data_IF_874767364275
#
_entry.id   IF_874767364275
#
_cell.length_a   1.000
_cell.length_b   1.000
_cell.length_c   1.000
_cell.angle_alpha   90.00
_cell.angle_beta   90.00
_cell.angle_gamma   90.00
#
_symmetry.space_group_name_H-M   'P 1'
#
loop_
_entity.id
_entity.type
_entity.pdbx_description
1 polymer ?
#
# COMPACT_ATOMS: atom_id res chain seq x y z
N UNK A 1 8.28 0.44 21.75
CA UNK A 1 6.48 -0.34 21.58
C UNK A 1 6.18 0.34 20.69
N UNK A 2 6.44 2.00 20.36
CA UNK A 2 5.80 2.69 19.08
C UNK A 2 7.08 2.84 18.37
N UNK A 3 7.19 2.41 17.04
CA UNK A 3 8.29 2.43 15.78
C UNK A 3 8.27 3.59 14.97
N UNK A 4 8.85 3.91 14.58
CA UNK A 4 8.43 4.98 12.90
C UNK A 4 8.21 4.17 11.56
N UNK A 5 7.24 4.50 11.09
CA UNK A 5 7.57 3.35 9.71
C UNK A 5 7.30 4.76 8.23
N UNK A 6 7.57 4.56 7.45
CA UNK A 6 7.66 4.93 6.52
C UNK A 6 6.85 4.87 5.24
N UNK A 7 6.07 5.53 4.54
CA UNK A 7 4.61 4.95 2.97
C UNK A 7 5.74 4.99 2.40
N UNK A 8 6.51 4.31 1.44
CA UNK A 8 6.96 4.74 0.15
C UNK A 8 6.11 4.60 -1.10
N UNK A 9 4.81 4.05 -1.09
CA UNK A 9 3.83 3.34 -1.96
C UNK A 9 2.37 3.93 -2.15
N UNK A 10 1.45 4.12 -3.00
CA UNK A 10 0.54 4.85 -2.91
C UNK A 10 -0.41 3.94 -2.78
N UNK A 11 -0.23 2.76 -2.55
CA UNK A 11 -1.29 1.74 -1.94
C UNK A 11 -2.12 2.37 -1.19
N UNK A 12 -2.47 3.13 -0.18
CA UNK A 12 -3.12 3.55 0.76
C UNK A 12 -3.51 5.06 0.37
N UNK A 13 -3.22 5.65 -1.07
CA UNK A 13 -2.94 6.79 -1.51
C UNK A 13 -4.45 7.75 -1.16
N UNK A 14 -4.26 9.06 -0.78
CA UNK A 14 -5.47 9.53 -0.30
C UNK A 14 -5.81 9.41 1.16
N UNK A 15 -5.39 8.34 1.34
CA UNK A 15 -5.59 8.13 3.14
C UNK A 15 -4.31 8.05 3.94
N UNK A 16 -3.27 7.44 3.74
CA UNK A 16 -1.79 7.38 3.79
C UNK A 16 -1.20 7.78 2.46
N UNK A 17 -0.42 8.99 2.22
CA UNK A 17 0.22 9.27 1.23
C UNK A 17 1.78 9.06 1.37
N UNK A 18 2.09 8.72 -0.09
CA UNK A 18 3.61 8.76 -0.13
C UNK A 18 4.12 10.08 0.91
N UNK A 19 5.76 9.21 1.45
CA UNK A 19 6.03 10.25 2.05
C UNK A 19 5.80 10.68 3.17
N UNK A 20 4.78 9.96 3.36
CA UNK A 20 3.89 9.94 5.05
C UNK A 20 4.81 9.01 6.16
N UNK A 21 5.69 9.74 7.16
CA UNK A 21 5.89 9.24 8.24
C UNK A 21 5.07 8.86 9.80
N UNK A 22 4.72 7.39 9.83
CA UNK A 22 4.17 6.73 10.87
C UNK A 22 4.56 7.07 11.98
N UNK A 23 4.46 7.24 13.21
CA UNK A 23 4.31 6.05 14.63
C UNK A 23 3.09 5.00 14.36
N UNK A 24 4.04 3.63 14.49
CA UNK A 24 2.94 2.46 14.65
C UNK A 24 3.23 1.98 16.46
N UNK A 25 2.03 2.05 16.76
CA UNK A 25 1.93 1.58 17.89
C UNK A 25 1.82 -0.42 17.74
N UNK A 26 2.72 -0.92 18.56
CA UNK A 26 2.58 -2.34 18.43
C UNK A 26 1.72 -3.06 19.69
N UNK A 27 1.44 -1.80 20.40
CA UNK A 27 0.85 -2.42 21.64
C UNK A 27 -0.54 -2.70 21.48
N UNK A 28 -1.36 -2.06 20.28
CA UNK A 28 -3.11 -2.45 19.98
C UNK A 28 -3.07 -3.64 19.91
N UNK A 29 -2.60 -4.29 19.25
CA UNK A 29 -2.45 -5.90 18.48
C UNK A 29 -1.82 -6.58 19.43
N UNK A 30 -1.09 -6.54 20.44
CA UNK A 30 -0.04 -7.00 20.86
C UNK A 30 1.48 -7.47 20.47
N UNK A 31 2.29 -6.60 21.36
CA UNK A 31 3.68 -6.66 20.51
C UNK A 31 4.42 -8.38 20.67
N UNK A 32 4.84 -8.09 19.79
CA UNK A 32 5.56 -9.47 19.68
C UNK A 32 6.72 -9.71 19.85
N UNK A 33 7.36 -10.30 20.44
CA UNK A 33 8.86 -10.57 20.92
C UNK A 33 9.90 -10.13 19.63
N UNK A 34 11.27 -10.05 19.60
CA UNK A 34 12.25 -9.87 19.05
C UNK A 34 12.01 -11.52 18.53
N UNK A 35 12.29 -12.32 17.80
CA UNK A 35 12.81 -13.91 17.26
C UNK A 35 14.36 -13.99 16.52
N UNK A 36 14.42 -12.79 16.04
CA UNK A 36 16.05 -12.90 15.91
C UNK A 36 17.11 -12.31 16.78
N UNK A 37 17.63 -13.17 17.29
CA UNK A 37 18.99 -13.11 18.87
C UNK A 37 19.75 -11.98 18.28
N UNK A 38 20.74 -12.18 17.09
CA UNK A 38 21.37 -11.51 16.50
C UNK A 38 21.14 -10.55 15.48
N UNK A 39 21.00 -9.56 15.75
CA UNK A 39 21.34 -8.22 14.56
C UNK A 39 21.36 -7.31 14.87
N UNK A 40 22.13 -6.52 13.94
CA UNK A 40 22.69 -4.90 14.34
C UNK A 40 21.97 -3.93 14.22
N UNK A 41 22.33 -3.08 15.63
CA UNK A 41 21.37 -2.26 16.19
C UNK A 41 20.64 -1.30 15.02
N UNK A 42 19.32 -0.90 15.52
CA UNK A 42 18.52 0.35 14.37
C UNK A 42 18.30 -0.14 12.94
N UNK A 43 18.73 -1.34 12.88
CA UNK A 43 18.68 -1.64 11.20
C UNK A 43 17.63 -2.90 11.72
N UNK A 44 16.79 -2.72 10.17
CA UNK A 44 15.67 -3.43 9.84
C UNK A 44 16.30 -5.03 9.00
N UNK A 45 16.66 -4.96 8.01
CA UNK A 45 16.98 -5.91 6.95
C UNK A 45 18.47 -6.20 6.56
N UNK A 46 18.98 -5.10 6.26
CA UNK A 46 20.16 -5.15 5.64
C UNK A 46 21.25 -3.65 5.71
N UNK A 47 22.06 -4.22 5.82
CA UNK A 47 23.62 -3.18 6.57
C UNK A 47 23.09 -2.01 5.55
N UNK A 48 23.38 -0.80 5.89
CA UNK A 48 23.43 0.21 4.37
C UNK A 48 24.76 0.14 4.35
N UNK A 49 25.01 0.75 2.94
CA UNK A 49 26.65 0.40 2.70
C UNK A 49 26.76 -0.87 1.92
N UNK A 50 26.78 -2.13 2.84
CA UNK A 50 27.65 -2.97 2.48
C UNK A 50 26.69 -4.15 2.14
N UNK A 51 25.34 -3.88 1.78
CA UNK A 51 24.71 -4.48 0.99
C UNK A 51 24.27 -5.94 1.26
N UNK A 52 24.66 -6.60 3.11
CA UNK A 52 24.35 -7.49 3.12
C UNK A 52 23.37 -7.73 4.32
N UNK A 53 23.21 -8.91 5.11
CA UNK A 53 22.10 -8.59 5.95
C UNK A 53 22.76 -8.01 7.34
N UNK A 54 21.67 -7.73 7.86
CA UNK A 54 21.84 -6.95 9.07
C UNK A 54 22.05 -7.94 10.27
N UNK A 55 21.84 -9.32 10.01
CA UNK A 55 21.51 -10.12 11.21
C UNK A 55 22.02 -11.57 11.23
N UNK A 56 21.92 -12.68 11.67
CA UNK A 56 22.01 -14.10 11.52
C UNK A 56 20.63 -14.80 11.45
N UNK A 57 20.29 -15.64 10.69
CA UNK A 57 19.78 -16.69 10.65
C UNK A 57 19.37 -17.41 12.17
N UNK A 58 20.52 -17.33 12.33
CA UNK A 58 20.35 -18.24 13.67
C UNK A 58 21.30 -17.83 14.82
N UNK A 59 21.13 -18.13 16.10
CA UNK A 59 19.82 -18.72 16.91
C UNK A 59 18.56 -18.06 16.69
N UNK A 60 17.09 -18.33 17.04
CA UNK A 60 16.10 -17.76 16.28
C UNK A 60 15.21 -18.19 17.76
N UNK A 61 15.01 -17.07 18.62
CA UNK A 61 14.03 -17.54 19.74
C UNK A 61 12.55 -18.17 19.14
N UNK A 62 11.77 -18.75 20.00
CA UNK A 62 10.21 -18.75 19.73
C UNK A 62 9.45 -17.69 19.56
N UNK A 63 8.47 -17.81 18.71
CA UNK A 63 7.47 -16.53 18.89
C UNK A 63 6.61 -16.33 20.21
N UNK A 64 6.82 -14.96 20.67
CA UNK A 64 5.50 -14.92 21.71
C UNK A 64 5.27 -13.63 21.26
N UNK A 65 3.64 -13.19 21.69
CA UNK A 65 3.06 -12.07 21.64
C UNK A 65 2.66 -11.96 23.19
N UNK A 66 2.23 -10.76 23.31
CA UNK A 66 1.96 -9.72 24.63
C UNK A 66 0.83 -9.75 24.30
N UNK A 67 -0.08 -9.89 25.34
CA UNK A 67 -1.32 -9.30 25.39
C UNK A 67 -1.86 -7.82 24.36
N UNK A 68 -2.92 -7.84 23.24
CA UNK A 68 -2.55 -6.37 22.85
C UNK A 68 -4.02 -5.63 23.57
N UNK A 69 -4.21 -4.70 23.39
CA UNK A 69 -5.36 -3.41 24.28
C UNK A 69 -6.22 -3.78 22.82
N UNK A 70 -6.61 -4.39 21.44
CA UNK A 70 -7.57 -4.61 20.86
C UNK A 70 -7.43 -5.62 20.18
N UNK A 71 -8.35 -6.29 19.42
CA UNK A 71 -7.77 -7.15 18.16
C UNK A 71 -8.02 -6.22 17.12
N UNK A 72 -7.50 -6.84 15.76
CA UNK A 72 -7.75 -6.55 14.39
C UNK A 72 -9.43 -6.42 14.37
N UNK A 73 -9.51 -5.14 13.78
CA UNK A 73 -10.56 -5.21 13.14
C UNK A 73 -10.85 -5.05 11.64
N UNK A 74 -12.27 -4.87 11.24
CA UNK A 74 -12.12 -4.62 10.00
C UNK A 74 -12.58 -3.01 9.90
N UNK A 75 -11.87 -2.49 8.44
CA UNK A 75 -11.63 -1.41 8.28
C UNK A 75 -10.15 -0.78 9.31
N UNK A 76 -10.02 -1.38 10.14
CA UNK A 76 -8.31 -1.08 10.43
C UNK A 76 -7.04 -0.77 9.25
N UNK A 77 -6.48 -0.16 10.03
CA UNK A 77 -4.95 0.52 9.23
C UNK A 77 -4.11 -0.44 9.57
N UNK A 78 -3.46 -1.50 8.87
CA UNK A 78 -2.93 -2.40 9.53
C UNK A 78 -1.30 -2.48 9.25
N UNK A 79 -0.24 -2.16 10.16
CA UNK A 79 1.21 -2.72 9.86
C UNK A 79 1.54 -4.15 9.85
N UNK A 80 1.41 -5.21 8.71
CA UNK A 80 2.18 -6.54 8.81
C UNK A 80 3.28 -6.21 8.23
N UNK A 81 4.37 -7.53 8.37
CA UNK A 81 5.08 -8.00 7.56
C UNK A 81 4.95 -9.43 6.44
N UNK A 82 4.99 -8.98 5.74
CA UNK A 82 4.62 -9.44 3.99
C UNK A 82 4.82 -10.99 3.80
N UNK A 83 3.59 -11.99 4.13
CA UNK A 83 3.18 -12.95 4.13
C UNK A 83 4.46 -13.89 2.93
N UNK A 84 4.22 -13.22 1.71
CA UNK A 84 5.01 -13.90 0.76
C UNK A 84 6.71 -13.52 0.72
N UNK A 85 7.70 -14.52 0.20
CA UNK A 85 8.72 -15.18 0.23
C UNK A 85 9.87 -13.89 0.05
N UNK A 86 10.02 -12.98 1.02
CA UNK A 86 10.13 -11.64 0.91
C UNK A 86 11.56 -11.10 0.14
N UNK A 87 11.39 -10.02 -0.45
CA UNK A 87 12.47 -9.26 -1.27
C UNK A 87 13.46 -8.65 -0.16
N UNK A 88 14.67 -8.52 -0.82
CA UNK A 88 15.94 -7.89 -0.18
C UNK A 88 15.88 -6.19 -0.55
N UNK A 89 15.45 -6.00 -1.42
CA UNK A 89 15.63 -4.60 -2.06
C UNK A 89 13.64 -4.26 -2.70
N UNK A 90 13.35 -3.07 -2.02
CA UNK A 90 11.73 -3.46 -2.64
C UNK A 90 12.41 -2.07 -4.17
N UNK A 91 11.11 -2.74 -5.24
CA UNK A 91 11.11 -2.51 -6.27
C UNK A 91 12.13 -2.73 -7.42
N UNK A 92 12.74 -3.80 -6.61
CA UNK A 92 14.22 -4.93 -7.61
C UNK A 92 13.59 -6.24 -7.68
N UNK A 93 13.44 -6.43 -8.66
CA UNK A 93 12.85 -7.87 -9.29
C UNK A 93 14.35 -8.71 -8.82
N UNK A 94 13.88 -10.22 -7.80
CA UNK A 94 15.03 -10.55 -7.65
C UNK A 94 14.40 -12.12 -7.43
N UNK A 95 15.04 -12.82 -7.23
CA UNK A 95 14.84 -14.29 -6.42
C UNK A 95 14.38 -13.93 -5.31
N UNK A 96 13.15 -14.37 -4.60
CA UNK A 96 12.22 -14.28 -3.36
C UNK A 96 13.74 -15.05 -1.97
N UNK A 97 13.57 -14.35 -1.01
CA UNK A 97 14.43 -14.65 0.09
C UNK A 97 13.55 -15.19 1.21
N UNK A 98 13.73 -16.65 1.91
CA UNK A 98 13.03 -16.76 2.89
C UNK A 98 14.00 -15.88 4.43
N UNK A 99 13.13 -15.14 5.25
CA UNK A 99 13.69 -14.28 6.06
C UNK A 99 12.53 -14.66 7.74
N UNK A 100 13.42 -14.63 8.89
CA UNK A 100 12.72 -14.30 9.58
C UNK A 100 11.90 -13.72 9.76
N UNK A 101 10.25 -14.16 10.26
CA UNK A 101 8.83 -12.50 10.42
C UNK A 101 9.48 -11.43 11.07
N UNK A 102 10.28 -11.61 11.77
CA UNK A 102 10.68 -10.05 12.45
C UNK A 102 11.45 -9.59 11.51
N UNK A 103 11.95 -10.13 10.61
CA UNK A 103 12.59 -9.17 9.60
C UNK A 103 12.38 -9.40 8.17
N UNK A 104 11.39 -9.42 7.81
CA UNK A 104 9.99 -9.92 6.75
C UNK A 104 10.00 -8.13 6.04
N UNK A 105 9.72 -7.52 5.40
CA UNK A 105 9.18 -6.61 4.86
C UNK A 105 7.82 -5.89 5.61
N UNK A 106 7.74 -4.48 5.72
CA UNK A 106 6.69 -4.75 6.33
C UNK A 106 5.98 -3.63 5.02
N UNK A 107 4.03 -4.18 5.15
CA UNK A 107 3.13 -3.55 4.18
C UNK A 107 2.56 -2.57 5.38
N UNK A 108 1.90 -1.53 4.41
CA UNK A 108 1.08 -0.89 5.50
C UNK A 108 -0.68 -1.31 4.19
N UNK A 109 -1.44 -1.72 4.79
CA UNK A 109 -3.24 -1.90 3.94
C UNK A 109 -4.10 -1.60 5.02
N UNK A 110 -5.46 -1.57 4.66
CA UNK A 110 -6.69 -1.93 5.35
C UNK A 110 -7.05 -3.47 5.52
N UNK A 111 -7.87 -3.96 6.65
CA UNK A 111 -8.29 -4.50 6.73
C UNK A 111 -9.36 -4.86 6.83
N UNK A 112 -9.64 -5.71 5.33
CA UNK A 112 -11.33 -5.57 4.75
C UNK A 112 -11.79 -7.17 5.11
N UNK A 113 -11.08 -8.33 5.43
CA UNK A 113 -11.21 -9.36 6.05
C UNK A 113 -11.00 -10.14 7.10
N UNK A 114 -11.63 -10.73 8.08
CA UNK A 114 -11.77 -11.16 9.25
C UNK A 114 -11.38 -12.34 9.30
N UNK A 115 -10.88 -13.22 10.47
CA UNK A 115 -11.01 -14.28 10.68
C UNK A 115 -13.06 -15.00 11.11
N UNK A 116 -13.18 -15.94 10.25
CA UNK A 116 -13.94 -16.72 9.65
C UNK A 116 -15.18 -16.06 8.69
N UNK A 117 -14.50 -15.16 7.97
CA UNK A 117 -15.25 -14.35 6.58
C UNK A 117 -15.78 -15.39 5.48
N UNK A 118 -16.72 -15.11 4.78
CA UNK A 118 -16.41 -15.40 3.42
C UNK A 118 -16.36 -13.84 3.07
N UNK A 119 -15.30 -13.77 1.64
CA UNK A 119 -15.10 -12.50 1.27
C UNK A 119 -15.17 -12.70 -0.29
N UNK A 120 -15.85 -11.93 -1.25
CA UNK A 120 -15.62 -12.05 -2.64
C UNK A 120 -15.91 -11.01 -3.49
N UNK A 121 -15.38 -10.37 -4.45
CA UNK A 121 -15.37 -8.92 -5.17
C UNK A 121 -15.68 -9.10 -6.33
N UNK A 122 -16.40 -8.43 -6.59
CA UNK A 122 -17.87 -8.62 -7.48
C UNK A 122 -17.84 -6.69 -8.15
N UNK A 123 -17.07 -6.64 -9.44
CA UNK A 123 -17.17 -5.62 -10.63
C UNK A 123 -16.37 -4.35 -9.37
N UNK A 124 -15.05 -4.90 -8.88
CA UNK A 124 -14.53 -3.89 -8.08
C UNK A 124 -15.06 -3.54 -6.36
N UNK A 125 -16.40 -4.00 -6.01
CA UNK A 125 -16.42 -3.84 -5.10
C UNK A 125 -16.54 -5.04 -4.16
N UNK A 126 -16.11 -4.71 -3.27
CA UNK A 126 -15.39 -6.28 -1.44
C UNK A 126 -16.90 -6.73 -1.25
N UNK A 127 -17.40 -7.94 -0.88
CA UNK A 127 -18.22 -8.31 -0.25
C UNK A 127 -17.95 -9.34 0.83
N UNK A 128 -18.49 -9.16 2.23
CA UNK A 128 -18.10 -9.85 2.96
C UNK A 128 -19.54 -10.33 3.82
N UNK A 129 -19.38 -11.85 3.91
CA UNK A 129 -20.40 -12.37 4.02
C UNK A 129 -21.54 -11.76 3.20
N UNK A 130 -21.76 -12.54 1.88
CA UNK A 130 -22.84 -11.70 1.05
C UNK A 130 -23.28 -10.32 1.08
N UNK A 131 -22.76 -9.19 1.88
CA UNK A 131 -22.97 -8.00 1.95
C UNK A 131 -21.61 -7.00 1.70
N UNK A 132 -21.91 -5.58 1.07
CA UNK A 132 -21.09 -4.58 0.55
C UNK A 132 -20.12 -4.56 1.71
N UNK A 133 -18.91 -4.18 1.38
CA UNK A 133 -17.76 -3.72 2.99
C UNK A 133 -18.74 -2.21 2.45
N UNK A 134 -18.72 -1.88 4.16
CA UNK A 134 -19.08 -0.28 4.51
C UNK A 134 -17.96 -0.11 4.96
N UNK A 135 -17.27 1.14 4.39
CA UNK A 135 -15.41 1.38 4.66
C UNK A 135 -15.87 2.41 5.50
N UNK A 136 -14.92 3.11 6.68
CA UNK A 136 -14.65 4.08 7.34
C UNK A 136 -15.11 5.17 6.65
N UNK A 137 -15.78 6.66 7.13
CA UNK A 137 -15.61 7.90 6.09
C UNK A 137 -13.89 7.89 5.62
N UNK A 138 -13.53 8.39 6.39
CA UNK A 138 -11.52 8.22 5.76
C UNK A 138 -10.96 7.57 4.98
N UNK A 139 -11.71 6.51 4.74
CA UNK A 139 -11.42 5.43 4.02
C UNK A 139 -12.11 6.10 2.20
N UNK A 140 -10.65 6.19 1.24
CA UNK A 140 -11.34 6.83 -0.09
C UNK A 140 -10.75 6.24 -1.35
N UNK A 141 -11.48 4.79 -0.90
CA UNK A 141 -10.72 3.93 -2.29
C UNK A 141 -11.21 4.29 -3.32
N UNK A 142 -10.05 4.27 -4.35
CA UNK A 142 -10.16 4.38 -5.68
C UNK A 142 -10.12 3.21 -6.58
N UNK A 143 -10.29 3.89 -8.08
CA UNK A 143 -10.46 2.71 -9.11
C UNK A 143 -9.90 3.86 -9.78
N UNK A 144 -9.88 2.93 -11.07
CA UNK A 144 -9.68 3.55 -12.74
C UNK A 144 -10.66 3.74 -13.30
N UNK A 145 -10.75 4.84 -14.21
CA UNK A 145 -11.75 5.19 -15.06
C UNK A 145 -11.36 5.51 -16.01
N UNK A 146 -11.61 5.00 -17.21
CA UNK A 146 -11.93 5.98 -18.71
C UNK A 146 -12.95 7.14 -18.65
N UNK A 147 -12.39 8.43 -18.93
CA UNK A 147 -13.09 9.45 -18.94
C UNK A 147 -13.03 9.96 -20.83
N UNK A 148 -14.04 10.32 -20.73
CA UNK A 148 -14.78 10.64 -22.62
C UNK A 148 -14.79 11.91 -22.39
N UNK A 149 -14.22 12.85 -22.99
CA UNK A 149 -14.91 13.93 -24.14
C UNK A 149 -14.48 14.28 -24.99
N UNK A 150 -15.19 14.76 -25.97
CA UNK A 150 -15.35 15.14 -27.55
C UNK A 150 -14.22 15.83 -27.74
N UNK A 151 -14.01 17.32 -26.62
CA UNK A 151 -13.09 18.37 -26.89
C UNK A 151 -11.75 17.87 -26.29
N UNK A 152 -11.53 16.93 -25.44
CA UNK A 152 -10.83 16.38 -24.88
C UNK A 152 -10.61 16.71 -23.49
N UNK A 153 -9.90 15.46 -22.84
CA UNK A 153 -10.24 15.37 -21.16
C UNK A 153 -9.10 16.60 -20.54
N UNK A 154 -9.45 17.87 -19.97
CA UNK A 154 -8.47 18.81 -19.73
C UNK A 154 -7.50 17.91 -18.44
N UNK A 155 -6.64 17.85 -18.07
CA UNK A 155 -5.50 18.35 -17.01
C UNK A 155 -5.67 18.79 -16.47
N UNK A 156 -6.39 20.06 -16.44
CA UNK A 156 -6.38 21.02 -15.61
C UNK A 156 -7.88 20.78 -14.85
N UNK A 157 -8.66 20.59 -15.46
CA UNK A 157 -9.86 19.93 -15.06
C UNK A 157 -10.05 18.99 -13.58
N UNK A 158 -8.80 17.80 -14.64
CA UNK A 158 -8.38 16.56 -13.43
C UNK A 158 -8.26 17.10 -12.40
N UNK A 159 -7.39 18.32 -11.97
CA UNK A 159 -6.60 18.61 -10.57
C UNK A 159 -7.45 19.69 -10.29
N UNK A 160 -8.12 20.09 -10.76
CA UNK A 160 -8.92 21.08 -9.99
C UNK A 160 -10.14 20.07 -9.07
N UNK A 161 -10.44 19.34 -9.76
CA UNK A 161 -11.39 18.22 -9.42
C UNK A 161 -10.68 17.02 -7.79
N UNK A 162 -9.18 17.73 -8.15
CA UNK A 162 -8.51 16.23 -6.92
C UNK A 162 -7.84 15.65 -7.19
N UNK A 163 -7.88 15.35 -8.58
CA UNK A 163 -6.78 14.07 -9.59
C UNK A 163 -6.11 14.11 -9.61
N UNK A 164 -5.10 13.24 -9.08
CA UNK A 164 -3.75 13.19 -8.49
C UNK A 164 -2.91 11.65 -9.74
N UNK A 165 -3.96 11.06 -10.28
CA UNK A 165 -3.18 9.72 -10.99
C UNK A 165 -3.77 9.72 -12.17
N UNK A 166 -2.81 10.43 -13.29
CA UNK A 166 -3.61 10.33 -14.36
C UNK A 166 -2.45 10.72 -15.12
N UNK A 167 -1.29 10.51 -16.35
CA UNK A 167 -0.61 10.68 -17.08
C UNK A 167 -1.14 11.66 -18.53
N UNK A 168 0.06 12.91 -18.53
CA UNK A 168 -0.01 13.20 -19.18
C UNK A 168 0.45 13.28 -20.29
N UNK A 169 0.38 13.68 -21.87
CA UNK A 169 1.20 13.47 -22.86
C UNK A 169 1.56 14.70 -23.20
N UNK A 170 3.10 14.87 -23.93
CA UNK A 170 3.10 15.90 -24.63
C UNK A 170 4.06 15.54 -26.09
N UNK A 171 3.87 16.62 -26.86
CA UNK A 171 4.02 16.56 -28.42
C UNK A 171 5.45 17.69 -28.41
N UNK A 172 6.40 17.05 -28.38
CA UNK A 172 7.53 17.84 -29.05
C UNK A 172 7.63 17.88 -30.60
N UNK A 173 7.67 19.89 -30.77
CA UNK A 173 8.13 20.03 -32.32
C UNK A 173 9.40 19.35 -33.06
N UNK A 174 10.37 18.87 -31.93
CA UNK A 174 11.20 18.46 -32.21
C UNK A 174 11.96 18.28 -30.74
N UNK A 175 13.04 17.04 -30.51
CA UNK A 175 14.21 16.37 -29.62
C UNK A 175 15.08 15.93 -30.08
N UNK A 176 16.19 16.80 -30.19
CA UNK A 176 17.97 16.25 -30.63
C UNK A 176 18.32 15.79 -29.00
N UNK A 177 18.72 14.71 -29.05
CA UNK A 177 20.01 13.78 -28.31
C UNK A 177 20.04 13.74 -27.11
N UNK A 178 20.68 15.16 -26.73
CA UNK A 178 20.96 16.16 -25.77
C UNK A 178 19.49 16.26 -24.93
N UNK A 179 18.45 16.98 -25.58
CA UNK A 179 17.01 16.90 -25.24
C UNK A 179 16.83 15.47 -24.59
N UNK A 180 16.25 14.78 -25.30
CA UNK A 180 16.32 13.63 -25.21
C UNK A 180 16.77 12.86 -24.02
N UNK A 181 18.13 13.45 -23.71
CA UNK A 181 18.64 12.05 -23.17
C UNK A 181 18.34 13.24 -21.39
N UNK A 182 18.19 14.23 -21.50
CA UNK A 182 18.51 15.32 -20.20
C UNK A 182 16.70 15.13 -19.72
N UNK A 183 15.70 14.65 -20.25
CA UNK A 183 14.22 14.63 -20.09
C UNK A 183 14.63 13.25 -19.15
N UNK A 184 15.02 11.70 -20.39
CA UNK A 184 15.05 10.68 -19.57
C UNK A 184 15.70 10.49 -18.45
N UNK A 185 16.72 11.41 -18.09
CA UNK A 185 17.37 11.32 -16.66
C UNK A 185 16.54 12.54 -16.09
N UNK A 186 15.95 13.25 -16.03
CA UNK A 186 14.84 13.37 -15.02
C UNK A 186 13.92 12.42 -14.95
N UNK A 187 13.28 11.76 -15.71
CA UNK A 187 12.35 10.82 -15.32
C UNK A 187 11.56 10.25 -15.84
N UNK A 188 11.13 11.37 -16.78
CA UNK A 188 10.27 11.07 -18.04
C UNK A 188 10.18 10.22 -19.50
N UNK A 189 9.53 9.28 -19.78
CA UNK A 189 9.39 8.50 -20.40
C UNK A 189 9.51 9.31 -21.70
N UNK A 190 10.37 9.18 -22.71
CA UNK A 190 10.37 9.87 -24.39
C UNK A 190 10.57 8.90 -25.14
N UNK A 191 9.12 9.30 -26.77
CA UNK A 191 9.58 8.53 -27.34
C UNK A 191 10.21 9.12 -28.94
N UNK A 192 11.38 9.64 -28.85
CA UNK A 192 11.85 10.20 -29.75
C UNK A 192 11.81 9.67 -30.84
N UNK A 193 11.28 8.08 -31.13
CA UNK A 193 11.25 7.90 -32.90
C UNK A 193 10.34 8.56 -33.44
N UNK A 194 8.65 8.68 -32.46
CA UNK A 194 7.32 9.17 -33.03
C UNK A 194 7.79 10.40 -33.70
N UNK A 195 6.76 10.85 -34.92
CA UNK A 195 6.46 11.85 -35.57
C UNK A 195 5.77 12.84 -35.80
N UNK A 196 4.88 13.05 -34.77
CA UNK A 196 5.97 14.10 -33.69
C UNK A 196 6.50 12.93 -32.65
N UNK A 197 7.69 13.67 -32.01
CA UNK A 197 8.31 13.11 -30.62
C UNK A 197 6.99 13.54 -29.41
N UNK A 198 7.21 12.19 -28.67
CA UNK A 198 6.06 12.28 -27.73
C UNK A 198 7.16 11.92 -26.23
N UNK A 199 6.58 12.74 -25.01
CA UNK A 199 7.10 12.52 -23.84
C UNK A 199 5.92 12.39 -23.03
N UNK A 200 5.80 11.44 -21.70
CA UNK A 200 4.91 11.22 -20.70
C UNK A 200 5.38 11.07 -19.61
N UNK A 201 4.64 11.58 -18.83
CA UNK A 201 4.47 12.41 -17.66
C UNK A 201 3.24 12.02 -16.97
N UNK A 202 3.93 11.91 -15.12
CA UNK A 202 2.28 11.92 -14.65
C UNK A 202 1.61 13.25 -14.43
N UNK A 203 0.79 13.41 -13.62
CA UNK A 203 -0.06 14.43 -13.42
C UNK A 203 0.76 15.59 -13.00
N UNK A 204 1.82 15.52 -12.56
CA UNK A 204 2.45 17.27 -12.40
C UNK A 204 2.68 17.79 -13.85
N UNK A 205 3.31 17.00 -14.68
CA UNK A 205 3.78 17.49 -16.12
C UNK A 205 5.56 17.46 -16.12
N UNK A 206 5.85 18.60 -16.74
CA UNK A 206 7.30 18.60 -17.12
C UNK A 206 7.61 19.95 -16.21
N UNK A 207 8.02 20.09 -15.41
CA UNK A 207 8.95 21.42 -14.90
C UNK A 207 8.86 22.18 -15.98
N UNK A 208 8.48 23.50 -15.61
CA UNK A 208 8.67 24.63 -16.17
C UNK A 208 9.94 25.30 -16.20
N UNK A 209 11.01 24.99 -15.40
CA UNK A 209 12.61 25.13 -15.91
C UNK A 209 13.13 24.40 -16.18
N UNK A 210 12.58 23.28 -16.42
CA UNK A 210 13.20 22.21 -17.49
C UNK A 210 12.76 22.65 -18.79
N UNK A 211 11.72 22.50 -19.16
CA UNK A 211 10.98 23.11 -20.53
C UNK A 211 12.06 24.64 -20.82
N UNK A 212 12.15 25.36 -19.92
CA UNK A 212 12.93 26.82 -20.56
C UNK A 212 14.38 25.72 -20.32
N UNK A 213 15.29 25.28 -19.47
CA UNK A 213 16.21 25.50 -19.29
C UNK A 213 16.75 24.46 -20.91
N UNK A 214 15.87 23.52 -21.38
CA UNK A 214 16.45 22.74 -22.63
C UNK A 214 15.80 23.22 -23.93
N UNK A 215 14.81 24.37 -23.78
CA UNK A 215 14.51 25.51 -25.34
C UNK A 215 13.44 24.21 -25.63
N UNK A 216 12.88 23.63 -24.65
CA UNK A 216 11.36 22.98 -25.72
C UNK A 216 10.25 23.56 -25.68
N UNK A 217 10.11 23.09 -26.88
CA UNK A 217 8.61 23.73 -27.58
C UNK A 217 7.66 22.47 -27.67
N UNK A 218 6.44 22.58 -26.67
CA UNK A 218 6.07 21.49 -25.87
C UNK A 218 4.18 21.79 -26.28
N UNK A 219 3.72 20.83 -26.77
CA UNK A 219 1.87 21.03 -26.62
C UNK A 219 1.76 19.53 -26.04
N UNK A 220 0.84 19.84 -24.92
CA UNK A 220 -0.04 18.96 -24.21
C UNK A 220 -1.22 18.30 -25.22
N UNK A 221 -0.91 17.17 -25.30
CA UNK A 221 -2.19 16.40 -25.90
C UNK A 221 -3.58 16.21 -24.84
N UNK A 222 -4.58 16.95 -25.33
CA UNK A 222 -5.73 16.66 -24.40
C UNK A 222 -6.58 14.99 -25.07
N UNK A 223 -6.38 13.93 -24.95
CA UNK A 223 -6.90 13.11 -25.75
C UNK A 223 -8.98 12.90 -25.76
N UNK A 224 -9.46 12.40 -26.09
CA UNK A 224 -10.88 11.89 -26.20
C UNK A 224 -11.06 11.06 -25.40
N UNK A 225 -10.60 10.37 -24.92
CA UNK A 225 -10.59 9.44 -23.76
C UNK A 225 -9.16 9.35 -23.00
N UNK A 226 -9.41 9.51 -21.67
CA UNK A 226 -8.14 9.32 -20.54
C UNK A 226 -8.58 8.48 -19.50
N UNK A 227 -7.62 7.67 -18.91
CA UNK A 227 -7.13 7.60 -18.07
C UNK A 227 -7.49 7.58 -16.74
N UNK A 228 -8.07 7.72 -15.18
CA UNK A 228 -7.56 8.33 -14.45
C UNK A 228 -8.01 7.30 -13.15
N UNK A 229 -7.19 7.14 -12.43
CA UNK A 229 -7.29 6.89 -10.84
C UNK A 229 -8.49 7.12 -9.87
N UNK A 230 -9.57 7.55 -9.59
CA UNK A 230 -10.62 8.65 -9.12
C UNK A 230 -11.22 7.50 -7.87
N UNK A 231 -11.17 8.95 -6.82
CA UNK A 231 -12.50 8.08 -5.72
C UNK A 231 -14.52 8.39 -6.28
N UNK A 232 -15.23 7.60 -5.85
CA UNK A 232 -16.66 7.41 -6.28
C UNK A 232 -16.82 9.28 -6.25
N UNK A 233 -16.46 9.82 -5.22
CA UNK A 233 -16.72 11.02 -5.17
C UNK A 233 -16.08 11.88 -6.50
N UNK A 234 -15.09 11.54 -6.95
CA UNK A 234 -14.36 12.67 -8.13
C UNK A 234 -15.47 11.69 -9.14
N UNK A 235 -15.38 10.36 -9.29
CA UNK A 235 -15.95 10.34 -10.40
C UNK A 235 -17.26 11.07 -10.69
N UNK A 236 -18.32 11.05 -9.53
CA UNK A 236 -19.59 11.63 -9.56
C UNK A 236 -19.65 12.93 -9.99
N UNK A 237 -18.46 13.82 -9.66
CA UNK A 237 -18.19 15.25 -9.64
C UNK A 237 -18.12 15.26 -11.10
N UNK A 238 -16.75 14.50 -12.11
CA UNK A 238 -16.72 14.60 -13.39
C UNK A 238 -17.85 14.26 -14.25
N UNK A 239 -18.73 13.15 -13.88
CA UNK A 239 -19.92 12.81 -14.35
C UNK A 239 -20.97 13.96 -14.32
N UNK A 240 -20.78 15.41 -13.47
CA UNK A 240 -22.28 16.05 -13.73
C UNK A 240 -20.81 17.33 -13.99
N UNK A 241 -19.70 17.15 -14.87
CA UNK A 241 -18.94 18.09 -15.49
C UNK A 241 -19.49 18.47 -16.55
N UNK A 242 -19.96 19.97 -17.05
CA UNK A 242 -20.39 19.77 -18.58
C UNK A 242 -19.30 19.69 -19.84
N UNK A 243 -18.18 19.72 -19.26
CA UNK A 243 -16.98 19.30 -20.22
C UNK A 243 -16.21 17.87 -20.54
N UNK A 244 -17.31 17.06 -19.72
CA UNK A 244 -17.07 15.61 -19.49
C UNK A 244 -18.44 14.83 -20.23
N UNK A 245 -18.61 14.10 -21.45
CA UNK A 245 -19.17 12.98 -21.97
C UNK A 245 -19.93 11.76 -21.10
N UNK A 246 -18.66 11.55 -20.58
CA UNK A 246 -18.95 10.22 -19.96
C UNK A 246 -17.68 9.87 -19.12
N UNK A 247 -17.93 8.85 -17.69
CA UNK A 247 -16.55 8.39 -17.26
C UNK A 247 -17.79 6.76 -16.42
N UNK A 248 -16.59 5.82 -16.98
CA UNK A 248 -17.00 4.68 -16.95
C UNK A 248 -15.62 3.78 -16.17
N UNK A 249 -16.40 3.31 -14.92
CA UNK A 249 -15.20 2.67 -14.57
C UNK A 249 -14.57 1.17 -15.26
N UNK A 250 -12.95 1.15 -15.40
CA UNK A 250 -12.91 0.12 -15.87
C UNK A 250 -12.82 -0.84 -15.21
N UNK A 251 -13.52 -2.33 -15.67
CA UNK A 251 -13.38 -3.46 -14.62
C UNK A 251 -12.72 -4.48 -15.61
N UNK A 252 -12.13 -5.28 -14.79
CA UNK A 252 -12.03 -6.82 -15.53
C UNK A 252 -12.50 -7.60 -15.83
N UNK A 253 -12.89 -7.87 -17.11
CA UNK A 253 -13.83 -9.16 -17.11
C UNK A 253 -14.12 -10.36 -16.38
N UNK A 254 -15.61 -11.33 -15.65
CA UNK A 254 -15.38 -12.20 -15.19
C UNK A 254 -14.90 -13.63 -15.50
N UNK A 255 -14.19 -13.70 -15.26
CA UNK A 255 -13.68 -15.42 -15.66
C UNK A 255 -12.30 -15.28 -16.34
N UNK A 256 -11.90 -14.04 -16.52
CA UNK A 256 -10.48 -13.88 -17.25
C UNK A 256 -9.67 -13.44 -15.71
N UNK A 257 -8.52 -14.62 -16.49
CA UNK A 257 -7.40 -14.53 -15.13
C UNK A 257 -6.87 -13.55 -14.90
N UNK A 258 -6.58 -12.42 -14.27
CA UNK A 258 -5.89 -11.91 -13.84
C UNK A 258 -4.20 -11.83 -13.38
N UNK A 259 -3.48 -10.50 -13.69
CA UNK A 259 -2.08 -11.19 -13.50
C UNK A 259 -1.37 -11.30 -11.58
N UNK A 260 -1.07 -12.27 -11.85
CA UNK A 260 -0.44 -11.86 -10.09
C UNK A 260 -1.69 -12.43 -9.36
N UNK A 261 -2.54 -12.88 -9.53
CA UNK A 261 -4.16 -12.80 -8.50
C UNK A 261 -4.04 -14.18 -7.88
N UNK A 262 -4.06 -14.41 -6.66
CA UNK A 262 -4.31 -15.60 -6.01
C UNK A 262 -5.65 -16.57 -6.56
N UNK A 263 -5.46 -17.78 -6.12
CA UNK A 263 -4.23 -18.56 -5.76
C UNK A 263 -3.17 -19.19 -6.69
N UNK A 264 -2.98 -17.76 -7.86
CA UNK A 264 -2.48 -18.33 -9.27
C UNK A 264 -2.31 -19.99 -9.47
N UNK A 265 -3.84 -20.73 -9.68
CA UNK A 265 -4.14 -21.57 -10.17
C UNK A 265 -5.77 -21.16 -10.87
N UNK A 266 -5.54 -21.79 -12.05
CA UNK A 266 -6.27 -21.86 -13.23
C UNK A 266 -7.65 -22.00 -13.40
N UNK A 267 -8.33 -23.05 -11.81
CA UNK A 267 -9.18 -23.55 -11.44
C UNK A 267 -9.71 -22.49 -10.58
N UNK A 268 -9.25 -21.42 -10.84
CA UNK A 268 -9.95 -20.42 -10.19
C UNK A 268 -9.16 -19.03 -11.00
N UNK A 269 -10.10 -18.90 -11.94
CA UNK A 269 -9.67 -17.72 -12.81
C UNK A 269 -10.43 -16.16 -12.32
N UNK A 270 -10.30 -15.79 -11.35
CA UNK A 270 -9.92 -14.73 -10.74
C UNK A 270 -9.18 -13.80 -11.47
N UNK A 271 -9.88 -12.27 -10.98
CA UNK A 271 -8.76 -11.18 -11.19
C UNK A 271 -9.26 -10.09 -10.06
N UNK A 272 -8.55 -8.83 -10.15
CA UNK A 272 -8.66 -7.65 -9.18
C UNK A 272 -10.24 -7.48 -8.76
N UNK A 273 -11.14 -7.80 -9.97
CA UNK A 273 -12.55 -6.81 -9.99
C UNK A 273 -13.67 -7.79 -9.67
N UNK A 274 -13.06 -9.36 -10.15
CA UNK A 274 -13.87 -10.25 -9.91
C UNK A 274 -12.96 -11.80 -9.00
N UNK A 275 -13.57 -11.84 -8.01
CA UNK A 275 -12.15 -12.44 -6.71
C UNK A 275 -13.77 -13.46 -5.85
N UNK A 276 -13.12 -14.52 -6.14
CA UNK A 276 -13.84 -15.35 -4.93
C UNK A 276 -14.90 -16.03 -5.48
N UNK A 277 -16.13 -16.68 -4.29
CA UNK A 277 -16.52 -16.07 -2.53
C UNK A 277 -14.78 -17.02 -2.54
N UNK A 278 -14.03 -16.77 -1.10
CA UNK A 278 -13.37 -17.24 -0.39
C UNK A 278 -13.33 -17.51 1.02
N UNK A 279 -12.83 -18.40 1.77
CA UNK A 279 -13.50 -18.31 3.33
C UNK A 279 -11.99 -17.95 3.85
N UNK A 280 -11.89 -16.97 4.78
CA UNK A 280 -10.74 -16.29 5.89
C UNK A 280 -10.75 -17.19 6.83
N UNK A 281 -9.69 -18.08 7.33
CA UNK A 281 -9.56 -18.65 8.14
C UNK A 281 -9.52 -18.34 9.62
N UNK A 282 -10.16 -19.06 10.67
CA UNK A 282 -10.26 -18.75 11.96
C UNK A 282 -9.58 -19.88 12.41
N UNK A 283 -8.80 -19.31 13.74
CA UNK A 283 -8.32 -20.61 14.41
C UNK A 283 -9.56 -21.40 14.75
N UNK A 284 -8.75 -22.62 14.82
CA UNK A 284 -9.73 -23.59 15.49
C UNK A 284 -11.24 -24.45 14.09
N UNK A 285 -11.16 -23.40 13.24
CA UNK A 285 -12.18 -23.55 12.20
C UNK A 285 -11.22 -24.78 11.21
N UNK A 286 -12.68 -25.50 10.55
CA UNK A 286 -11.89 -26.90 9.56
C UNK A 286 -12.70 -26.87 8.28
N UNK A 287 -12.07 -26.76 7.74
CA UNK A 287 -11.98 -26.79 5.86
C UNK A 287 -12.09 -28.02 5.27
N UNK A 288 -12.83 -28.65 4.25
CA UNK A 288 -12.79 -29.62 3.66
C UNK A 288 -11.66 -29.34 2.82
N UNK A 289 -10.80 -30.34 2.87
CA UNK A 289 -9.36 -30.47 1.81
C UNK A 289 -9.49 -31.67 0.64
N UNK A 290 -9.29 -30.92 -0.40
CA UNK A 290 -9.09 -31.97 -1.99
C UNK A 290 -8.21 -31.39 -2.85
N UNK A 291 -7.65 -31.72 -3.55
CA UNK A 291 -7.18 -31.31 -4.56
C UNK A 291 -7.61 -30.12 -5.03
N UNK A 292 -8.80 -29.83 -5.46
CA UNK A 292 -9.66 -28.78 -5.79
C UNK A 292 -9.44 -27.51 -4.92
N UNK A 293 -9.42 -27.27 -3.86
CA UNK A 293 -9.30 -26.78 -2.26
C UNK A 293 -8.20 -26.45 -2.48
N UNK A 294 -7.03 -27.60 -2.34
CA UNK A 294 -5.64 -27.20 -1.69
C UNK A 294 -5.29 -25.70 -2.07
N UNK A 295 -5.52 -25.73 -3.46
CA UNK A 295 -4.31 -24.32 -3.70
C UNK A 295 -4.94 -22.93 -2.97
N UNK A 296 -6.17 -22.86 -2.38
CA UNK A 296 -6.40 -22.13 -2.04
C UNK A 296 -5.86 -22.04 -0.56
N UNK A 297 -5.55 -22.96 0.39
CA UNK A 297 -4.79 -23.16 1.47
C UNK A 297 -3.40 -23.79 1.52
N UNK A 298 -2.79 -24.07 0.66
CA UNK A 298 -1.55 -24.98 0.50
C UNK A 298 -0.53 -24.20 1.27
N UNK A 299 -0.50 -22.73 1.15
CA UNK A 299 0.88 -21.82 1.67
C UNK A 299 0.34 -21.83 2.68
N UNK A 300 -0.88 -21.31 3.35
CA UNK A 300 -1.09 -21.32 4.71
C UNK A 300 -0.84 -22.41 5.96
N UNK A 301 -1.10 -23.52 5.52
CA UNK A 301 -0.56 -25.05 5.88
C UNK A 301 0.47 -25.13 5.86
N UNK A 302 1.28 -25.10 4.63
CA UNK A 302 2.71 -25.53 4.73
C UNK A 302 3.64 -24.91 5.32
N UNK A 303 3.47 -23.28 5.01
CA UNK A 303 4.98 -22.17 5.21
C UNK A 303 4.21 -21.46 6.32
N UNK A 304 2.97 -21.73 6.98
CA UNK A 304 2.61 -20.56 7.92
C UNK A 304 2.18 -21.44 9.51
N UNK A 305 1.67 -22.69 8.98
CA UNK A 305 1.38 -24.09 10.65
C UNK A 305 2.16 -24.81 10.36
N UNK A 306 3.56 -24.95 9.27
CA UNK A 306 4.31 -26.14 9.23
C UNK A 306 4.38 -27.36 8.92
N UNK A 307 3.00 -27.61 8.26
CA UNK A 307 2.91 -29.48 8.03
C UNK A 307 3.28 -29.40 6.49
N UNK A 308 3.97 -30.86 6.42
CA UNK A 308 4.40 -30.92 4.99
C UNK A 308 2.67 -31.27 4.35
N UNK A 309 3.39 -31.07 3.03
CA UNK A 309 1.66 -30.78 1.74
C UNK A 309 2.25 -31.33 0.40
N UNK A 310 1.69 -32.75 0.59
CA UNK A 310 1.65 -33.01 -1.06
C UNK A 310 0.51 -33.72 -1.41
N UNK A 311 0.52 -34.09 -2.64
CA UNK A 311 -0.84 -34.66 -3.76
C UNK A 311 -0.29 -36.19 -4.25
N UNK A 312 -1.22 -37.07 -4.41
CA UNK A 312 -0.77 -38.45 -4.51
C UNK A 312 -2.04 -38.61 -5.82
N UNK A 313 -2.19 -38.66 -7.12
CA UNK A 313 -3.98 -38.84 -7.80
C UNK A 313 -4.75 -37.65 -7.10
N UNK A 314 -5.50 -38.46 -6.23
CA UNK A 314 -7.05 -37.85 -5.69
C UNK A 314 -6.52 -37.08 -4.32
N UNK A 315 -6.10 -37.80 -3.63
CA UNK A 315 -5.54 -37.83 -2.52
C UNK A 315 -4.93 -36.40 -1.79
N UNK A 316 -5.11 -35.61 -1.07
CA UNK A 316 -4.33 -34.90 -0.12
C UNK A 316 -3.53 -35.53 0.68
N UNK A 317 -2.09 -35.15 0.87
CA UNK A 317 -1.17 -35.65 1.92
C UNK A 317 -0.92 -34.58 3.29
N UNK A 318 -1.29 -34.74 4.06
CA UNK A 318 -0.84 -33.39 5.37
C UNK A 318 0.31 -34.12 6.26
N UNK A 319 1.41 -33.84 6.54
CA UNK A 319 1.99 -34.69 7.31
C UNK A 319 2.73 -36.62 6.99
N UNK A 320 2.33 -36.27 5.88
CA UNK A 320 2.41 -38.13 5.35
C UNK A 320 0.76 -38.74 5.79
N UNK A 321 -0.23 -38.15 5.87
CA UNK A 321 -1.65 -39.15 5.98
C UNK A 321 -2.32 -38.64 5.51
N UNK A 322 -3.03 -39.47 4.77
CA UNK A 322 -4.18 -38.66 4.21
C UNK A 322 -5.35 -38.14 4.66
N UNK A 323 -5.50 -36.58 4.15
CA UNK A 323 -6.27 -35.96 4.81
C UNK A 323 -7.23 -35.60 3.88
N UNK A 324 -8.61 -35.50 4.50
CA UNK A 324 -9.93 -34.78 3.84
C UNK A 324 -10.09 -33.71 4.85
N UNK A 325 -9.93 -33.29 5.78
CA UNK A 325 -10.17 -31.88 6.31
C UNK A 325 -9.24 -31.67 7.31
N UNK A 326 -8.73 -29.87 7.24
CA UNK A 326 -7.93 -29.25 8.27
C UNK A 326 -8.39 -28.80 9.26
N UNK A 327 -8.01 -28.63 10.13
CA UNK A 327 -8.30 -27.20 11.06
C UNK A 327 -7.28 -26.53 11.74
N UNK A 328 -7.49 -24.86 10.91
CA UNK A 328 -6.57 -23.83 11.49
C UNK A 328 -5.53 -23.90 12.63
N UNK A 329 -4.70 -23.27 12.99
CA UNK A 329 -4.12 -23.45 14.54
C UNK A 329 -4.18 -21.83 14.74
N UNK A 330 -4.36 -20.69 14.24
CA UNK A 330 -3.82 -19.65 14.08
C UNK A 330 -5.05 -18.25 13.23
N UNK A 331 -5.43 -17.07 13.43
CA UNK A 331 -6.12 -16.48 12.76
C UNK A 331 -5.35 -15.91 11.46
N UNK A 332 -6.24 -16.02 10.64
CA UNK A 332 -5.78 -15.36 9.49
C UNK A 332 -6.80 -14.00 8.80
N UNK A 333 -6.01 -13.15 7.92
CA UNK A 333 -6.62 -11.57 7.98
C UNK A 333 -6.62 -11.43 6.24
N UNK A 334 -7.03 -11.07 5.62
CA UNK A 334 -7.55 -9.91 3.96
C UNK A 334 -6.95 -9.00 4.11
N UNK A 335 -6.05 -8.34 3.53
CA UNK A 335 -5.99 -6.94 3.35
C UNK A 335 -5.71 -6.34 2.16
N UNK A 336 -6.26 -5.56 2.24
CA UNK A 336 -6.59 -4.71 0.81
C UNK A 336 -5.51 -3.02 0.96
N UNK A 337 -5.38 -2.31 0.02
CA UNK A 337 -5.08 -1.11 -0.30
C UNK A 337 -6.45 -0.50 -0.49
N UNK A 338 -6.16 0.91 -0.38
CA UNK A 338 -7.47 1.47 -0.96
C UNK A 338 -7.34 2.35 -2.22
N UNK A 339 -6.32 2.62 -2.74
CA UNK A 339 -6.06 2.31 -4.18
C UNK A 339 -5.65 1.41 -5.12
N UNK A 340 -7.26 0.53 -5.03
CA UNK A 340 -7.17 -0.67 -5.53
C UNK A 340 -7.04 -1.46 -6.62
N UNK A 341 -6.49 -0.30 -7.77
CA UNK A 341 -5.75 -1.11 -8.91
C UNK A 341 -4.57 -0.69 -9.35
N UNK A 342 -4.27 -0.37 -8.51
CA UNK A 342 -2.70 0.26 -7.94
C UNK A 342 -1.98 -0.32 -6.77
N UNK A 343 -3.02 -1.61 -5.92
CA UNK A 343 -2.20 -2.24 -4.90
C UNK A 343 -2.05 -3.80 -5.16
N UNK A 344 -0.88 -3.47 -5.05
CA UNK A 344 -0.26 -5.20 -4.62
C UNK A 344 -0.83 -5.44 -2.90
N UNK A 345 -1.62 -6.63 -2.80
CA UNK A 345 -2.13 -6.82 -1.96
C UNK A 345 -2.60 -8.41 -1.48
N UNK A 346 -3.92 -8.52 -0.69
CA UNK A 346 -3.88 -10.06 -0.46
C UNK A 346 -4.95 -10.95 -1.92
N UNK A 347 -5.17 -10.12 -2.56
CA UNK A 347 -5.78 -10.42 -3.60
C UNK A 347 -4.22 -11.07 -4.71
N UNK A 348 -3.04 -10.56 -4.61
CA UNK A 348 -2.09 -11.15 -5.09
C UNK A 348 -1.02 -12.08 -4.25
N UNK A 349 -1.22 -12.29 -3.51
CA UNK A 349 0.14 -12.94 -2.19
C UNK A 349 -1.11 -13.67 -0.99
N UNK A 350 -2.98 -13.83 -1.21
CA UNK A 350 -3.32 -14.17 0.21
C UNK A 350 -3.42 -13.97 1.34
N UNK A 351 -3.94 -14.76 1.98
CA UNK A 351 -3.97 -14.32 3.42
C UNK A 351 -2.76 -13.75 4.05
N UNK A 352 -2.68 -13.19 4.97
CA UNK A 352 -1.97 -12.40 6.26
C UNK A 352 -2.00 -13.25 7.52
N UNK A 353 -1.59 -14.16 8.47
CA UNK A 353 -1.58 -14.45 9.09
C UNK A 353 -1.82 -13.93 10.59
N UNK A 354 -1.92 -13.93 11.57
CA UNK A 354 -2.11 -13.29 12.85
C UNK A 354 -0.64 -12.85 13.17
N UNK A 355 0.35 -14.19 13.28
CA UNK A 355 1.52 -13.75 13.86
C UNK A 355 2.19 -12.79 12.73
N UNK A 356 2.55 -12.40 11.57
CA UNK A 356 2.78 -11.60 10.86
C UNK A 356 1.92 -10.10 10.85
N UNK A 357 1.52 -9.87 12.07
CA UNK A 357 0.51 -8.49 12.59
C UNK A 357 1.75 -8.02 13.23
N UNK A 358 1.66 -6.38 12.79
CA UNK A 358 2.46 -5.96 13.88
C UNK A 358 2.25 -4.79 14.69
N UNK A 359 1.18 -4.11 14.03
CA UNK A 359 0.27 -3.20 14.77
C UNK A 359 -0.37 -2.20 14.14
N UNK A 360 -0.92 -0.79 14.50
CA UNK A 360 -1.82 -0.44 13.71
C UNK A 360 -1.18 1.44 13.79
N UNK A 361 -1.17 1.97 12.78
CA UNK A 361 -0.54 3.40 12.74
C UNK A 361 -1.07 4.68 13.31
N UNK A 362 -0.73 4.95 14.66
CA UNK A 362 -1.70 5.96 15.36
C UNK A 362 -1.58 7.17 14.57
N UNK A 363 -0.22 7.94 13.91
CA UNK A 363 -0.15 9.37 14.28
C UNK A 363 1.16 9.57 12.95
N UNK A 364 0.49 10.29 12.12
CA UNK A 364 1.19 10.95 10.99
C UNK A 364 2.63 12.06 11.62
N UNK A 365 3.55 11.91 11.94
CA UNK A 365 4.85 12.73 12.80
C UNK A 365 5.30 13.67 11.79
N UNK A 366 5.73 13.24 10.86
CA UNK A 366 6.36 14.01 9.39
C UNK A 366 5.70 13.47 8.08
N UNK A 367 5.50 14.45 7.06
CA UNK A 367 5.07 13.87 6.10
C UNK A 367 5.83 15.04 4.84
N UNK A 368 5.98 14.77 3.82
CA UNK A 368 6.97 15.02 2.69
C UNK A 368 6.12 15.04 1.37
N UNK A 369 6.06 15.68 0.24
CA UNK A 369 6.27 15.91 -0.98
C UNK A 369 7.16 15.57 -1.95
N UNK A 370 7.67 14.97 -2.69
CA UNK A 370 8.27 14.67 -4.01
C UNK A 370 9.63 13.75 -3.17
N UNK A 371 8.84 12.93 -2.03
CA UNK A 371 9.71 12.05 -1.05
C UNK A 371 10.82 11.24 -1.73
N UNK A 372 10.36 10.60 -3.07
CA UNK A 372 10.88 9.89 -4.01
C UNK A 372 11.81 10.58 -5.20
N UNK A 373 11.51 11.79 -4.94
CA UNK A 373 12.74 12.61 -6.06
C UNK A 373 14.53 12.71 -5.14
N UNK A 374 14.24 12.81 -4.13
CA UNK A 374 15.90 12.69 -3.67
C UNK A 374 15.34 13.69 -2.51
N UNK A 375 16.30 13.87 -1.26
CA UNK A 375 15.99 14.53 0.20
C UNK A 375 15.84 16.11 -0.10
N UNK A 376 16.86 16.80 -1.10
CA UNK A 376 17.21 17.81 -1.49
C UNK A 376 15.90 18.60 -2.22
N UNK A 377 14.92 17.79 -2.84
CA UNK A 377 13.65 18.15 -3.49
C UNK A 377 12.19 17.79 -2.20
N UNK A 378 12.93 17.68 -0.88
CA UNK A 378 11.52 16.99 0.05
C UNK A 378 10.74 18.50 0.51
N UNK A 379 9.61 18.62 -0.15
CA UNK A 379 8.88 19.25 0.21
C UNK A 379 7.80 19.32 1.44
N UNK A 380 7.90 20.03 2.80
CA UNK A 380 6.68 19.69 4.15
C UNK A 380 5.85 19.72 3.41
N UNK A 381 4.51 18.93 4.20
CA UNK A 381 3.36 18.96 4.08
C UNK A 381 2.85 19.28 5.45
N UNK A 382 2.50 20.85 5.62
CA UNK A 382 2.42 21.22 7.13
C UNK A 382 1.26 20.65 7.40
N UNK A 383 0.42 20.88 6.84
CA UNK A 383 -1.34 20.20 7.14
C UNK A 383 -1.31 18.61 7.60
N UNK A 384 -0.59 18.37 6.91
CA UNK A 384 0.13 16.10 7.57
C UNK A 384 0.68 16.04 8.19
N UNK A 385 1.65 17.40 9.05
CA UNK A 385 2.54 17.25 9.92
C UNK A 385 1.41 16.99 11.36
N UNK A 386 1.74 15.46 12.01
CA UNK A 386 1.05 15.69 13.41
C UNK A 386 -0.36 15.36 13.45
N UNK A 387 -0.60 14.45 12.47
CA UNK A 387 -1.84 14.26 12.19
C UNK A 387 -2.52 13.07 12.23
N UNK A 388 -4.03 12.64 12.94
CA UNK A 388 -4.33 11.80 13.22
C UNK A 388 -4.39 10.47 12.03
N UNK A 389 -4.72 9.20 12.26
CA UNK A 389 -4.56 8.30 11.53
C UNK A 389 -5.87 7.61 11.44
N UNK A 390 -6.55 7.54 12.50
CA UNK A 390 -7.62 6.61 13.15
C UNK A 390 -8.64 7.54 13.63
N UNK A 391 -10.17 7.21 13.65
CA UNK A 391 -10.77 8.33 14.11
C UNK A 391 -12.22 8.12 13.25
N UNK A 392 -12.92 8.71 13.30
CA UNK A 392 -13.91 9.30 12.41
C UNK A 392 -13.78 10.75 12.13
N UNK A 393 -14.74 11.80 11.45
CA UNK A 393 -14.71 12.44 10.61
C UNK A 393 -13.21 13.07 9.80
N UNK A 394 -12.76 14.60 9.57
CA UNK A 394 -11.75 14.33 9.15
C UNK A 394 -10.40 14.63 10.23
N UNK A 395 -9.41 14.06 8.96
CA UNK A 395 -7.75 14.12 9.75
C UNK A 395 -7.75 15.15 10.69
N UNK A 396 -6.98 15.48 11.84
CA UNK A 396 -6.83 16.29 12.36
C UNK A 396 -5.17 16.49 12.61
N UNK A 397 -4.68 17.86 12.16
CA UNK A 397 -2.99 17.98 12.69
C UNK A 397 -3.47 19.13 14.12
N UNK A 398 -2.52 18.52 14.73
CA UNK A 398 -1.96 19.02 16.20
C UNK A 398 -0.52 20.06 16.09
N UNK A 399 -0.83 19.91 14.75
CA UNK A 399 1.01 20.50 14.92
C UNK A 399 0.87 21.95 15.37
N UNK A 400 0.16 22.70 14.98
CA UNK A 400 -0.10 24.21 15.27
C UNK A 400 -0.39 24.14 16.65
N UNK A 401 -1.18 23.51 17.35
CA UNK A 401 -1.14 23.72 18.97
C UNK A 401 0.68 22.95 19.76
N UNK A 402 0.87 21.97 19.09
CA UNK A 402 2.27 21.71 19.81
C UNK A 402 3.49 22.59 19.47
N UNK A 403 3.43 23.69 18.60
CA UNK A 403 3.94 24.49 18.81
C UNK A 403 3.75 25.50 19.50
N UNK A 404 2.71 26.12 20.15
CA UNK A 404 2.42 26.79 20.94
C UNK A 404 2.00 26.08 21.80
N UNK A 405 2.58 24.83 22.43
CA UNK A 405 2.67 24.35 23.82
C UNK A 405 4.22 24.36 24.52
N UNK A 406 5.13 24.47 23.07
CA UNK A 406 6.43 24.16 23.16
C UNK A 406 6.72 25.94 22.98
N UNK A 407 6.57 27.19 22.76
CA UNK A 407 6.11 27.82 23.04
C UNK A 407 6.15 28.43 23.99
N UNK A 408 4.88 28.00 24.45
CA UNK A 408 4.66 28.06 26.08
C UNK A 408 5.98 27.73 27.08
N UNK A 409 6.21 26.92 26.83
CA UNK A 409 7.30 25.82 27.59
C UNK A 409 8.51 26.66 27.83
N UNK A 410 9.28 27.08 26.42
CA UNK A 410 10.24 28.08 26.75
C UNK A 410 10.17 29.12 27.18
N UNK A 411 9.19 29.43 27.30
CA UNK A 411 8.54 30.87 27.96
C UNK A 411 8.91 30.73 29.02
N UNK A 412 8.37 29.73 29.93
CA UNK A 412 8.32 29.42 31.00
C UNK A 412 9.44 28.75 31.75
N UNK A 413 10.07 28.42 31.09
CA UNK A 413 11.98 27.92 31.41
C UNK A 413 12.64 28.67 31.56
N UNK A 414 12.76 29.97 30.36
CA UNK A 414 12.85 31.53 30.02
C UNK A 414 12.93 32.29 31.25
N UNK A 415 12.13 32.36 32.15
CA UNK A 415 11.24 33.23 33.49
C UNK A 415 11.92 32.46 34.51
N UNK A 416 11.38 31.07 34.39
CA UNK A 416 12.38 30.34 35.91
C UNK A 416 13.47 30.10 35.68
N UNK A 417 14.36 30.27 34.89
CA UNK A 417 15.60 30.20 34.83
C UNK A 417 16.05 31.84 35.81
N UNK A 418 15.83 32.71 34.66
CA UNK A 418 15.73 34.04 35.28
C UNK A 418 15.34 34.53 36.70
N UNK A 419 14.36 33.82 37.31
CA UNK A 419 13.86 33.98 38.86
C UNK A 419 14.99 33.45 39.66
N UNK A 420 15.47 31.94 39.07
CA UNK A 420 16.38 31.33 39.93
C UNK A 420 17.84 32.09 39.98
N UNK A 421 18.43 32.73 38.66
CA UNK A 421 19.20 33.82 39.31
C UNK A 421 19.26 35.03 39.94
N UNK A 422 18.26 35.05 39.85
CA UNK A 422 17.85 36.86 40.46
C UNK A 422 17.90 36.15 41.95
N UNK A 423 17.62 34.99 42.68
CA UNK A 423 17.54 34.09 44.07
C UNK A 423 18.89 33.93 44.57
N UNK A 424 20.15 33.72 43.54
CA UNK A 424 21.31 33.48 43.65
C UNK A 424 21.96 34.86 43.63
#
# INVERSE_FOLDING_TARGET
>A
FIQPYVIPTGSLERTLRIGDLLFVSKFHYGARTPMTTIAAPMVHDTLPVLGIRSYLKKPQLPYFRLPGFTKVDRNDIVVFSWPADTVRAFFKKEKGVVKPIDKKSNYVKRCVGLPGDSLEVRDGYVFINGEQLVLSDRAKPQYDYMLYAQKGVSSRLLIETGVSEFNRTYVAQSLNPQQSMALQSSGYAVYSQNNPPIILTDSKGISVDLIRALGLSLREITDRERQATLTEEMATKLRNNSQIDSVVKIIEPKGVPGYNIFPQNESYPWNNDNFGPIYIPAKGSTIPVSVNVLPLYKKIIRDYENNTVSVSGNQVLINGEVTTEYTFKQDYYWMMGDNRDHSEDSRSWGYVPENHIVGTPIFIWLSFDNFNDGIANWKPRWDRIFTTVHGSGEPVSYFRYFLMALAAWFLFDFIRKRRKKAKK
#
